data_IF_380988795862
#
_entry.id   IF_380988795862
#
_cell.length_a   1.000
_cell.length_b   1.000
_cell.length_c   1.000
_cell.angle_alpha   90.00
_cell.angle_beta   90.00
_cell.angle_gamma   90.00
#
_symmetry.space_group_name_H-M   'P 1'
#
loop_
_entity.id
_entity.type
_entity.pdbx_description
1 polymer ?
#
# COMPACT_ATOMS: atom_id res chain seq x y z
N UNK A 1 -24.00 108.10 74.59
CA UNK A 1 -23.24 107.96 75.73
C UNK A 1 -22.86 107.39 76.98
N UNK A 2 -22.93 106.09 77.24
CA UNK A 2 -21.69 105.25 77.19
C UNK A 2 -22.14 104.03 78.28
N UNK A 3 -22.25 102.85 78.22
CA UNK A 3 -21.30 101.53 78.61
C UNK A 3 -22.01 101.00 80.05
N UNK A 4 -21.94 100.38 80.05
CA UNK A 4 -21.61 98.75 81.09
C UNK A 4 -22.22 98.74 82.67
N UNK A 5 -22.38 97.73 83.54
CA UNK A 5 -21.05 96.40 83.67
C UNK A 5 -21.39 95.06 83.70
N UNK A 6 -20.59 94.58 83.92
CA UNK A 6 -20.02 92.37 84.42
C UNK A 6 -19.45 92.42 85.69
N UNK A 7 -19.51 90.94 86.08
CA UNK A 7 -18.65 90.17 87.52
C UNK A 7 -19.64 89.36 87.73
N UNK A 8 -18.78 88.33 88.60
CA UNK A 8 -18.61 86.54 88.07
C UNK A 8 -19.51 85.28 88.85
N UNK A 9 -18.86 84.28 88.81
CA UNK A 9 -18.91 83.00 88.64
C UNK A 9 -17.99 82.21 90.09
N UNK A 10 -19.17 81.26 90.46
CA UNK A 10 -18.44 79.73 91.15
C UNK A 10 -19.31 78.56 91.32
N UNK A 11 -18.93 76.96 91.69
CA UNK A 11 -19.46 75.81 91.48
C UNK A 11 -18.60 74.38 91.14
N UNK A 12 -18.36 73.57 92.32
CA UNK A 12 -17.40 72.97 92.81
C UNK A 12 -18.53 71.48 92.73
N UNK A 13 -17.39 70.14 92.83
CA UNK A 13 -17.97 68.87 91.88
C UNK A 13 -17.15 67.91 92.85
N UNK A 14 -17.83 66.89 93.14
CA UNK A 14 -17.30 65.36 94.47
C UNK A 14 -16.74 64.34 94.24
N UNK A 15 -16.31 63.69 92.56
CA UNK A 15 -16.40 62.17 92.25
C UNK A 15 -15.24 61.57 92.68
N UNK A 16 -14.42 61.70 93.52
CA UNK A 16 -12.59 61.37 93.15
C UNK A 16 -12.67 59.81 93.66
N UNK A 17 -14.07 59.48 94.47
CA UNK A 17 -13.39 58.28 95.60
C UNK A 17 -13.49 56.39 95.08
N UNK A 18 -14.90 56.79 93.76
CA UNK A 18 -15.36 55.22 93.73
C UNK A 18 -14.36 54.59 92.76
N UNK A 19 -13.10 55.44 92.31
CA UNK A 19 -12.59 55.07 91.23
C UNK A 19 -11.60 53.75 91.39
N UNK A 20 -11.52 52.80 92.70
CA UNK A 20 -9.99 52.42 92.67
C UNK A 20 -10.65 50.82 92.70
N UNK A 21 -11.40 49.99 93.28
CA UNK A 21 -12.25 48.39 93.21
C UNK A 21 -12.12 48.60 91.55
N UNK A 22 -12.97 49.22 90.81
CA UNK A 22 -12.85 49.18 89.76
C UNK A 22 -11.76 48.51 88.73
N UNK A 23 -10.11 49.05 89.11
CA UNK A 23 -9.26 48.80 88.50
C UNK A 23 -8.72 47.49 88.28
N UNK A 24 -8.77 46.89 89.74
CA UNK A 24 -8.42 45.99 89.86
C UNK A 24 -9.18 44.38 89.27
N UNK A 25 -10.36 44.68 89.35
CA UNK A 25 -11.27 43.29 88.22
C UNK A 25 -11.18 43.82 86.84
N UNK A 26 -10.67 45.05 86.63
CA UNK A 26 -10.39 45.13 85.00
C UNK A 26 -9.23 44.84 84.54
N UNK A 27 -8.30 44.90 85.71
CA UNK A 27 -6.53 44.33 85.07
C UNK A 27 -6.99 42.72 84.40
N UNK A 28 -7.32 41.88 85.83
CA UNK A 28 -7.41 40.43 85.87
C UNK A 28 -8.70 40.56 84.18
N UNK A 29 -9.78 40.63 84.53
CA UNK A 29 -10.80 40.79 82.97
C UNK A 29 -9.69 41.00 81.55
N UNK A 30 -8.83 41.91 81.37
CA UNK A 30 -7.68 42.31 80.33
C UNK A 30 -6.81 41.49 80.09
N UNK A 31 -6.32 40.68 81.43
CA UNK A 31 -5.22 39.34 81.50
C UNK A 31 -5.74 38.14 80.93
N UNK A 32 -6.90 37.76 81.03
CA UNK A 32 -7.74 36.46 80.78
C UNK A 32 -8.20 36.77 79.45
N UNK A 33 -8.55 37.85 78.70
CA UNK A 33 -8.52 38.40 77.65
C UNK A 33 -7.50 38.11 76.58
N UNK A 34 -6.63 38.79 77.38
CA UNK A 34 -5.05 38.40 76.60
C UNK A 34 -4.32 37.34 76.32
N UNK A 35 -4.55 36.50 77.83
CA UNK A 35 -4.51 34.62 77.07
C UNK A 35 -5.25 34.39 76.31
N UNK A 36 -6.72 34.77 76.32
CA UNK A 36 -7.45 33.97 75.15
C UNK A 36 -7.43 34.23 74.33
N UNK A 37 -6.88 35.81 74.00
CA UNK A 37 -6.42 36.02 72.44
C UNK A 37 -5.25 35.16 72.04
N UNK A 38 -4.41 35.30 72.63
CA UNK A 38 -3.13 34.59 72.37
C UNK A 38 -3.09 33.39 72.13
N UNK A 39 -3.98 32.43 73.01
CA UNK A 39 -4.61 31.08 72.89
C UNK A 39 -5.08 30.94 71.15
N UNK A 40 -6.17 31.64 70.76
CA UNK A 40 -7.03 31.72 69.85
C UNK A 40 -5.93 31.85 68.57
N UNK A 41 -5.01 32.97 68.65
CA UNK A 41 -4.17 33.14 67.45
C UNK A 41 -3.09 32.12 67.27
N UNK A 42 -2.54 31.68 68.68
CA UNK A 42 -1.76 30.10 67.98
C UNK A 42 -2.29 28.93 67.93
N UNK A 43 -3.71 29.01 68.19
CA UNK A 43 -4.45 27.60 67.46
C UNK A 43 -5.26 27.69 66.32
N UNK A 44 -5.12 29.20 65.79
CA UNK A 44 -5.60 29.51 64.60
C UNK A 44 -4.18 29.51 63.48
N UNK A 45 -2.87 29.96 64.02
CA UNK A 45 -1.72 29.89 63.19
C UNK A 45 -1.45 28.13 63.28
N UNK A 46 -1.41 27.11 64.49
CA UNK A 46 -1.12 26.05 64.33
C UNK A 46 -2.35 25.21 63.19
N UNK A 47 -3.43 25.65 63.01
CA UNK A 47 -4.27 24.64 61.97
C UNK A 47 -4.17 25.56 60.89
N UNK A 48 -3.98 26.66 60.44
CA UNK A 48 -3.26 27.21 59.09
C UNK A 48 -1.85 26.48 58.18
N UNK A 49 -1.11 26.46 59.36
CA UNK A 49 0.49 25.79 59.21
C UNK A 49 0.10 24.18 59.25
N UNK A 50 -0.67 23.70 59.81
CA UNK A 50 -0.51 22.31 60.10
C UNK A 50 -2.08 21.51 58.68
N UNK A 51 -2.82 22.69 58.54
CA UNK A 51 -3.69 21.90 57.66
C UNK A 51 -3.44 21.09 56.14
N UNK A 52 -4.03 19.86 55.99
CA UNK A 52 -3.40 19.47 54.94
C UNK A 52 -3.53 20.15 53.95
N UNK A 53 -2.90 20.84 52.18
CA UNK A 53 -3.42 20.67 51.21
C UNK A 53 -4.36 20.48 50.88
N UNK A 54 -5.67 20.88 49.92
CA UNK A 54 -6.07 20.26 49.22
C UNK A 54 -5.32 20.04 47.87
N UNK A 55 -5.90 18.51 47.81
CA UNK A 55 -5.26 18.22 46.29
C UNK A 55 -5.11 19.17 45.15
N UNK A 56 -4.66 18.97 44.13
CA UNK A 56 -4.90 19.86 43.16
C UNK A 56 -5.74 19.94 42.00
N UNK A 57 -6.93 20.19 41.33
CA UNK A 57 -7.63 20.01 40.83
C UNK A 57 -7.51 18.92 39.51
N UNK A 58 -8.10 18.09 39.16
CA UNK A 58 -7.89 16.70 38.31
C UNK A 58 -7.98 17.97 37.00
N UNK A 59 -7.06 17.67 36.31
CA UNK A 59 -7.34 18.60 35.40
C UNK A 59 -7.50 16.96 33.93
N UNK A 60 -9.44 17.25 33.30
CA UNK A 60 -9.67 16.35 32.82
C UNK A 60 -9.00 16.80 31.17
N UNK A 61 -8.29 16.29 30.87
CA UNK A 61 -8.27 16.29 29.40
C UNK A 61 -9.47 16.33 28.74
N UNK A 62 -10.13 16.45 28.20
CA UNK A 62 -11.31 16.16 27.49
C UNK A 62 -10.90 15.86 26.07
N UNK A 63 -10.31 13.86 25.78
CA UNK A 63 -10.06 13.48 24.62
C UNK A 63 -10.76 14.31 23.62
N UNK A 64 -10.21 14.72 22.73
CA UNK A 64 -10.76 14.85 21.29
C UNK A 64 -11.36 13.95 20.36
N UNK A 65 -12.50 13.82 19.84
CA UNK A 65 -13.02 12.16 19.24
C UNK A 65 -12.88 12.96 18.23
N UNK A 66 -12.27 11.12 17.47
CA UNK A 66 -11.40 10.97 16.41
C UNK A 66 -12.55 11.62 15.17
N UNK A 67 -11.54 12.79 14.74
CA UNK A 67 -12.28 13.65 13.11
C UNK A 67 -12.19 12.13 12.47
N UNK A 68 -13.52 11.77 12.52
CA UNK A 68 -13.00 10.42 11.20
C UNK A 68 -13.23 11.33 9.72
N UNK A 69 -12.01 10.93 9.05
CA UNK A 69 -12.03 12.10 7.90
C UNK A 69 -12.74 11.28 6.64
N UNK A 70 -13.67 12.18 6.34
CA UNK A 70 -14.50 12.07 5.35
C UNK A 70 -13.65 11.24 4.16
N UNK A 71 -13.98 10.14 3.04
CA UNK A 71 -13.18 10.08 1.76
C UNK A 71 -13.90 10.37 1.21
N UNK A 72 -12.74 11.64 0.47
CA UNK A 72 -12.95 12.16 -0.92
C UNK A 72 -13.87 11.59 -1.88
N UNK A 73 -15.09 11.48 -2.07
CA UNK A 73 -15.62 10.88 -3.14
C UNK A 73 -14.77 10.86 -4.68
N UNK A 74 -14.58 9.68 -4.54
CA UNK A 74 -13.09 9.30 -5.91
C UNK A 74 -14.19 9.11 -7.17
N UNK A 75 -14.95 10.68 -7.99
CA UNK A 75 -15.52 9.60 -9.46
C UNK A 75 -14.43 9.02 -10.29
N UNK A 76 -14.17 8.22 -10.65
CA UNK A 76 -13.75 7.03 -11.32
C UNK A 76 -13.90 7.64 -12.58
N UNK A 77 -13.29 7.58 -13.50
CA UNK A 77 -13.08 8.06 -14.60
C UNK A 77 -13.43 7.14 -15.54
N UNK A 78 -14.61 7.12 -16.40
CA UNK A 78 -15.75 5.96 -17.14
C UNK A 78 -14.31 5.46 -18.64
N UNK A 79 -13.95 4.35 -18.15
CA UNK A 79 -12.83 3.98 -19.03
C UNK A 79 -13.92 2.88 -20.21
N UNK A 80 -13.94 3.35 -21.40
CA UNK A 80 -14.80 2.50 -22.68
C UNK A 80 -13.49 1.39 -23.21
N UNK A 81 -13.64 0.13 -22.84
CA UNK A 81 -12.99 -0.55 -23.97
C UNK A 81 -13.67 -1.05 -25.26
N UNK A 82 -13.20 -1.34 -25.96
CA UNK A 82 -13.77 -1.78 -27.41
C UNK A 82 -12.95 -2.72 -28.11
N UNK A 83 -13.94 -3.87 -28.38
CA UNK A 83 -12.72 -5.23 -29.30
C UNK A 83 -12.53 -4.69 -30.62
N UNK A 84 -11.05 -4.79 -30.63
CA UNK A 84 -10.59 -4.42 -32.17
C UNK A 84 -9.52 -5.58 -32.27
N UNK A 85 -9.96 -6.73 -31.94
CA UNK A 85 -9.32 -8.00 -32.44
C UNK A 85 -9.16 -8.29 -33.97
N UNK A 86 -10.37 -8.61 -34.40
CA UNK A 86 -10.79 -9.00 -35.21
C UNK A 86 -10.23 -7.82 -36.39
N UNK A 87 -10.84 -6.32 -36.38
CA UNK A 87 -10.32 -4.91 -37.04
C UNK A 87 -8.87 -4.96 -37.06
N UNK A 88 -8.37 -5.44 -35.84
CA UNK A 88 -6.61 -5.94 -36.14
C UNK A 88 -6.35 -7.00 -37.02
N UNK A 89 -6.76 -7.72 -37.22
CA UNK A 89 -6.53 -8.81 -38.24
C UNK A 89 -6.02 -10.37 -37.40
N UNK A 90 -6.12 -9.97 -35.54
CA UNK A 90 -5.48 -10.66 -34.67
C UNK A 90 -7.27 -12.15 -34.95
N UNK A 91 -6.41 -13.55 -35.19
CA UNK A 91 -7.93 -14.79 -35.30
C UNK A 91 -7.20 -15.55 -34.27
N UNK A 92 -6.29 -15.32 -33.34
CA UNK A 92 -5.32 -16.16 -32.59
C UNK A 92 -6.51 -17.29 -31.17
N UNK A 93 -6.62 -18.08 -31.72
CA UNK A 93 -7.22 -19.03 -30.56
C UNK A 93 -6.35 -19.87 -29.68
N UNK A 94 -6.41 -20.24 -28.38
CA UNK A 94 -6.03 -20.35 -27.11
C UNK A 94 -6.60 -22.01 -27.30
N UNK A 95 -5.37 -23.33 -27.25
CA UNK A 95 -6.13 -24.30 -26.82
C UNK A 95 -5.22 -24.45 -25.51
N UNK A 96 -5.91 -24.91 -24.68
CA UNK A 96 -5.43 -25.35 -23.29
C UNK A 96 -5.52 -26.68 -22.83
N UNK A 97 -5.92 -27.51 -23.73
CA UNK A 97 -6.30 -29.07 -24.09
C UNK A 97 -7.14 -29.53 -23.31
N UNK A 98 -8.48 -28.90 -22.75
CA UNK A 98 -9.03 -29.61 -21.80
C UNK A 98 -10.21 -30.73 -22.30
N UNK A 99 -9.90 -31.83 -22.11
CA UNK A 99 -11.07 -32.80 -22.21
C UNK A 99 -11.90 -32.91 -21.15
N UNK A 100 -12.29 -32.75 -19.99
CA UNK A 100 -13.00 -32.42 -19.22
C UNK A 100 -12.80 -33.17 -17.68
N UNK A 101 -10.81 -33.43 -17.71
CA UNK A 101 -10.62 -33.66 -16.29
C UNK A 101 -9.80 -33.24 -15.36
N UNK A 102 -9.70 -31.79 -16.22
CA UNK A 102 -9.74 -30.67 -15.48
C UNK A 102 -7.64 -30.89 -14.65
N UNK A 103 -7.21 -30.67 -15.43
CA UNK A 103 -6.04 -30.87 -15.16
C UNK A 103 -5.61 -29.30 -14.98
N UNK A 104 -4.90 -29.58 -13.90
CA UNK A 104 -4.31 -28.16 -13.42
C UNK A 104 -3.28 -26.96 -14.51
N UNK A 105 -2.48 -27.34 -15.58
CA UNK A 105 -2.24 -26.83 -16.72
C UNK A 105 -3.61 -26.38 -17.08
N UNK A 106 -4.49 -27.05 -17.50
CA UNK A 106 -5.42 -26.84 -18.31
C UNK A 106 -6.26 -25.10 -17.50
N UNK A 107 -6.22 -24.77 -16.54
CA UNK A 107 -6.56 -23.74 -16.08
C UNK A 107 -5.84 -22.38 -16.32
N UNK A 108 -4.78 -22.79 -16.94
CA UNK A 108 -3.78 -21.86 -16.84
C UNK A 108 -4.17 -21.39 -18.51
N UNK A 109 -3.76 -20.04 -18.62
CA UNK A 109 -3.30 -19.51 -20.36
C UNK A 109 -1.94 -19.15 -20.26
N UNK A 110 -1.85 -19.19 -21.85
CA UNK A 110 -0.72 -18.98 -22.66
C UNK A 110 -0.15 -17.65 -22.47
N UNK A 111 1.23 -17.47 -21.94
CA UNK A 111 1.27 -15.78 -22.01
C UNK A 111 1.27 -15.33 -23.41
N UNK A 112 2.15 -13.73 -23.32
CA UNK A 112 2.26 -13.65 -24.79
C UNK A 112 3.74 -12.19 -24.25
N UNK A 113 4.31 -11.69 -25.38
CA UNK A 113 5.25 -11.09 -25.77
C UNK A 113 5.05 -10.24 -26.98
N UNK A 114 5.58 -8.65 -26.79
CA UNK A 114 5.57 -7.99 -27.52
C UNK A 114 6.67 -7.59 -27.38
N UNK A 115 7.31 -7.57 -28.90
CA UNK A 115 8.56 -7.44 -29.07
C UNK A 115 8.74 -7.04 -30.83
N UNK A 116 9.53 -6.30 -31.67
CA UNK A 116 10.32 -5.87 -32.79
C UNK A 116 11.29 -7.65 -32.91
N UNK A 117 10.26 -8.53 -34.17
CA UNK A 117 11.14 -9.36 -34.27
C UNK A 117 12.07 -9.29 -35.34
N UNK A 118 11.96 -8.31 -36.36
CA UNK A 118 11.85 -8.42 -37.68
C UNK A 118 12.49 -6.78 -37.78
N UNK A 119 13.36 -6.45 -36.84
CA UNK A 119 14.21 -4.75 -36.76
C UNK A 119 13.45 -4.03 -37.08
N UNK A 120 12.19 -3.66 -37.77
CA UNK A 120 11.49 -2.47 -38.27
C UNK A 120 10.67 -1.44 -37.62
N UNK A 121 10.80 -1.81 -36.28
CA UNK A 121 10.49 -0.11 -35.31
C UNK A 121 9.62 -1.14 -34.58
N UNK A 122 8.39 -1.19 -35.07
CA UNK A 122 7.37 -1.72 -35.15
C UNK A 122 7.10 -2.79 -33.48
N UNK A 123 6.11 -2.78 -32.75
CA UNK A 123 6.20 -4.09 -31.64
C UNK A 123 5.06 -4.90 -32.46
N UNK A 124 5.54 -6.22 -32.31
CA UNK A 124 4.96 -7.59 -33.21
C UNK A 124 4.12 -8.28 -31.67
N UNK A 125 3.47 -9.15 -31.98
CA UNK A 125 3.05 -9.78 -30.80
C UNK A 125 3.56 -11.62 -31.41
N UNK A 126 3.41 -12.28 -30.03
CA UNK A 126 3.82 -13.40 -30.05
C UNK A 126 2.73 -13.94 -29.26
N UNK A 127 1.78 -15.28 -29.02
CA UNK A 127 0.86 -15.80 -28.53
C UNK A 127 1.56 -16.81 -27.93
N UNK A 128 1.55 -17.32 -26.89
CA UNK A 128 2.03 -18.93 -26.29
C UNK A 128 0.56 -19.49 -26.54
N UNK A 129 0.71 -21.00 -27.04
CA UNK A 129 -0.09 -21.65 -26.60
C UNK A 129 -0.26 -22.99 -26.18
N UNK A 130 -1.06 -23.57 -25.87
CA UNK A 130 -1.03 -24.97 -25.14
C UNK A 130 -1.50 -25.85 -26.19
N UNK A 131 -1.26 -27.24 -25.87
CA UNK A 131 -1.73 -28.48 -26.87
C UNK A 131 -2.87 -29.39 -26.37
N UNK A 132 -3.06 -29.70 -27.19
CA UNK A 132 -3.34 -31.04 -26.11
C UNK A 132 -2.45 -32.51 -26.16
N UNK A 133 -3.08 -33.01 -24.88
CA UNK A 133 -2.59 -34.36 -24.29
C UNK A 133 -2.07 -35.44 -24.88
N UNK A 134 -1.22 -35.53 -25.29
CA UNK A 134 -0.44 -36.84 -26.06
C UNK A 134 -1.48 -37.96 -25.78
N UNK A 135 -2.11 -38.46 -24.58
CA UNK A 135 -2.91 -39.63 -24.14
C UNK A 135 -4.17 -39.12 -24.47
N UNK A 136 -5.24 -38.25 -24.94
CA UNK A 136 -6.20 -37.78 -24.89
C UNK A 136 -6.74 -38.23 -26.69
N UNK A 137 -6.90 -39.54 -26.71
CA UNK A 137 -6.80 -40.22 -27.96
C UNK A 137 -8.61 -39.75 -28.69
N UNK A 138 -9.25 -39.04 -28.02
CA UNK A 138 -10.49 -38.36 -28.33
C UNK A 138 -10.66 -37.69 -29.81
N UNK A 139 -10.92 -37.82 -30.87
CA UNK A 139 -10.78 -37.19 -32.05
C UNK A 139 -12.09 -35.88 -31.55
N UNK A 140 -11.05 -34.98 -32.11
CA UNK A 140 -12.09 -33.32 -32.30
C UNK A 140 -13.95 -33.49 -32.55
N UNK A 141 -14.32 -32.90 -32.27
CA UNK A 141 -16.29 -33.08 -33.00
C UNK A 141 -15.98 -32.86 -33.97
N UNK A 142 -15.16 -31.66 -34.59
CA UNK A 142 -15.12 -31.59 -36.40
C UNK A 142 -13.79 -32.48 -36.85
N UNK A 143 -13.29 -33.26 -36.29
CA UNK A 143 -12.40 -33.94 -37.45
C UNK A 143 -11.24 -33.41 -37.77
N UNK A 144 -10.00 -33.75 -37.87
CA UNK A 144 -8.42 -33.22 -38.36
C UNK A 144 -8.75 -31.34 -38.18
N UNK A 145 -8.77 -31.01 -37.04
CA UNK A 145 -8.14 -29.67 -36.80
C UNK A 145 -6.43 -29.71 -36.34
N UNK A 146 -5.60 -29.43 -37.40
CA UNK A 146 -4.36 -28.78 -36.88
C UNK A 146 -4.13 -28.93 -35.59
N UNK A 147 -2.70 -29.07 -34.97
CA UNK A 147 -2.51 -29.16 -33.98
C UNK A 147 -2.43 -27.69 -33.61
N UNK A 148 -2.64 -26.74 -32.31
CA UNK A 148 -2.36 -25.15 -32.21
C UNK A 148 -0.65 -25.43 -32.41
N UNK A 149 -0.44 -24.29 -32.25
CA UNK A 149 0.95 -23.85 -32.47
C UNK A 149 1.23 -22.50 -31.82
N UNK A 150 2.40 -22.38 -31.19
CA UNK A 150 2.67 -20.75 -31.18
C UNK A 150 2.02 -19.75 -32.15
N UNK A 151 1.62 -18.28 -32.09
CA UNK A 151 1.54 -17.67 -32.99
C UNK A 151 2.29 -16.25 -33.17
N UNK A 152 2.40 -16.10 -34.22
CA UNK A 152 3.18 -14.63 -34.47
C UNK A 152 2.94 -14.26 -35.54
N UNK A 153 2.42 -12.83 -35.29
CA UNK A 153 1.70 -11.47 -35.95
C UNK A 153 2.84 -10.51 -35.80
N UNK A 154 3.07 -10.22 -37.60
CA UNK A 154 3.60 -8.54 -37.54
C UNK A 154 3.13 -7.78 -37.60
N UNK A 155 3.34 -6.58 -37.18
CA UNK A 155 2.74 -5.12 -36.74
C UNK A 155 2.51 -4.30 -38.28
N UNK A 156 2.14 -3.59 -38.53
CA UNK A 156 2.63 -2.69 -39.90
C UNK A 156 2.97 -1.49 -39.59
N UNK A 157 2.69 -0.97 -38.20
CA UNK A 157 3.36 -0.02 -37.73
C UNK A 157 1.50 0.80 -37.45
N UNK A 158 0.55 0.28 -37.86
CA UNK A 158 -0.87 1.15 -37.80
C UNK A 158 -1.87 0.22 -37.18
N UNK A 159 -1.20 -0.84 -36.02
CA UNK A 159 -2.48 -1.83 -35.32
C UNK A 159 -2.71 -2.74 -36.51
N UNK A 160 -2.66 -3.03 -37.81
CA UNK A 160 -2.88 -3.88 -38.45
C UNK A 160 -1.86 -5.46 -38.28
N UNK A 161 -1.87 -6.19 -37.96
CA UNK A 161 -1.56 -7.47 -37.45
C UNK A 161 -1.59 -8.57 -39.16
N UNK A 162 -0.40 -9.37 -39.31
CA UNK A 162 -0.33 -10.67 -40.23
C UNK A 162 0.25 -11.66 -39.22
N UNK A 163 -0.69 -12.63 -39.37
CA UNK A 163 -0.27 -13.65 -39.03
C UNK A 163 1.19 -14.54 -40.06
N UNK A 164 2.02 -14.32 -39.77
CA UNK A 164 3.05 -14.53 -40.09
C UNK A 164 4.07 -15.70 -39.38
N UNK A 165 3.04 -16.84 -38.68
CA UNK A 165 3.88 -17.88 -37.80
C UNK A 165 4.15 -19.06 -38.62
N UNK A 166 3.58 -19.38 -39.76
CA UNK A 166 3.89 -20.50 -40.65
C UNK A 166 5.26 -20.20 -41.60
N UNK A 167 6.23 -21.33 -41.24
CA UNK A 167 7.44 -21.30 -41.82
C UNK A 167 8.40 -20.18 -40.67
N UNK A 168 8.24 -19.72 -39.49
CA UNK A 168 8.96 -18.66 -38.97
C UNK A 168 9.59 -19.86 -38.09
N UNK A 169 8.97 -21.02 -38.31
CA UNK A 169 10.65 -22.30 -36.99
C UNK A 169 9.04 -21.90 -35.84
N UNK A 170 8.80 -21.24 -35.20
CA UNK A 170 7.73 -20.86 -34.48
C UNK A 170 6.58 -21.64 -34.53
N UNK A 171 6.03 -22.51 -36.09
CA UNK A 171 5.02 -22.91 -35.98
C UNK A 171 4.72 -24.62 -35.38
N UNK A 172 5.75 -24.61 -34.45
CA UNK A 172 5.46 -26.02 -33.29
C UNK A 172 4.64 -25.98 -32.30
N UNK A 173 4.02 -27.36 -32.00
CA UNK A 173 3.13 -27.44 -30.62
C UNK A 173 3.87 -27.73 -29.88
N UNK A 174 3.60 -27.12 -28.74
CA UNK A 174 3.93 -27.49 -27.07
C UNK A 174 2.79 -26.89 -26.37
N UNK A 175 3.14 -27.72 -24.69
CA UNK A 175 2.26 -26.99 -23.66
C UNK A 175 3.18 -25.75 -23.30
N UNK A 176 3.02 -25.17 -24.00
CA UNK A 176 3.57 -23.36 -23.43
C UNK A 176 2.69 -22.44 -22.09
N UNK A 177 3.89 -21.87 -21.45
CA UNK A 177 3.32 -21.56 -20.19
C UNK A 177 3.48 -20.09 -20.52
N UNK A 178 4.78 -19.57 -19.80
CA UNK A 178 5.19 -18.26 -20.37
C UNK A 178 6.74 -18.06 -21.17
N UNK A 179 6.91 -16.86 -21.64
CA UNK A 179 7.51 -16.34 -22.96
C UNK A 179 8.30 -15.58 -21.96
N UNK A 180 10.09 -15.79 -22.37
CA UNK A 180 10.44 -14.27 -22.34
C UNK A 180 11.32 -14.07 -23.32
N UNK A 181 11.40 -12.62 -23.54
CA UNK A 181 12.45 -12.19 -24.83
C UNK A 181 13.65 -11.73 -24.61
N UNK A 182 14.68 -12.13 -25.03
CA UNK A 182 16.15 -11.30 -25.18
C UNK A 182 16.96 -11.68 -26.04
N UNK A 183 18.25 -10.95 -26.20
CA UNK A 183 19.16 -11.03 -27.41
C UNK A 183 20.31 -12.06 -26.42
N UNK A 184 20.19 -13.23 -26.74
CA UNK A 184 21.08 -13.89 -25.59
C UNK A 184 22.43 -14.04 -26.35
N UNK A 185 22.80 -14.24 -27.64
CA UNK A 185 23.93 -14.26 -27.67
C UNK A 185 24.34 -12.82 -28.66
N UNK A 186 23.44 -12.21 -28.27
CA UNK A 186 24.67 -10.67 -28.53
C UNK A 186 24.29 -10.44 -30.04
N UNK A 187 23.49 -11.17 -31.08
CA UNK A 187 23.27 -10.78 -32.53
C UNK A 187 22.37 -9.99 -32.84
N UNK A 188 21.89 -8.71 -32.09
CA UNK A 188 21.24 -7.82 -31.84
C UNK A 188 19.62 -8.27 -32.51
N UNK A 189 19.43 -9.01 -32.13
CA UNK A 189 17.47 -9.55 -32.38
C UNK A 189 17.14 -10.45 -31.39
N UNK A 190 16.09 -10.05 -30.76
CA UNK A 190 15.25 -10.93 -30.06
C UNK A 190 15.65 -11.77 -29.93
N UNK A 191 15.90 -13.21 -29.38
CA UNK A 191 15.16 -14.55 -29.34
C UNK A 191 13.99 -14.94 -27.96
N UNK A 192 13.44 -15.94 -28.75
CA UNK A 192 12.12 -16.57 -27.93
C UNK A 192 12.60 -17.74 -26.92
N UNK A 193 12.26 -17.55 -25.47
CA UNK A 193 12.52 -18.82 -24.75
C UNK A 193 11.11 -19.14 -24.03
N UNK A 194 10.51 -19.85 -24.08
CA UNK A 194 9.33 -20.59 -23.75
C UNK A 194 9.01 -21.49 -22.48
N UNK A 195 8.21 -21.64 -21.64
CA UNK A 195 8.71 -22.37 -20.39
C UNK A 195 7.17 -23.60 -20.88
N UNK A 196 7.21 -24.37 -20.48
CA UNK A 196 6.49 -25.28 -20.72
C UNK A 196 6.03 -26.58 -19.71
N UNK A 197 4.78 -27.19 -19.98
CA UNK A 197 4.72 -28.39 -19.45
C UNK A 197 5.53 -29.37 -20.21
N UNK A 198 6.80 -30.05 -19.26
CA UNK A 198 7.71 -30.77 -19.80
C UNK A 198 8.84 -30.16 -20.38
N UNK A 199 9.46 -30.02 -21.23
CA UNK A 199 10.93 -29.70 -21.96
C UNK A 199 10.74 -28.35 -22.08
N UNK A 200 10.94 -27.16 -21.75
CA UNK A 200 11.21 -25.49 -22.51
C UNK A 200 11.85 -25.57 -23.24
N UNK A 201 11.70 -24.32 -24.14
CA UNK A 201 12.56 -24.15 -25.71
C UNK A 201 13.00 -22.92 -25.94
N UNK A 202 14.02 -23.09 -26.51
CA UNK A 202 14.82 -21.69 -26.89
C UNK A 202 15.04 -21.52 -28.08
N UNK A 203 14.34 -20.43 -28.86
CA UNK A 203 14.38 -20.38 -30.10
C UNK A 203 15.31 -19.26 -30.79
N UNK A 204 16.44 -19.41 -31.37
CA UNK A 204 17.35 -18.54 -31.93
C UNK A 204 16.62 -17.40 -32.88
N UNK A 205 16.87 -16.22 -33.18
CA UNK A 205 16.23 -15.44 -33.64
C UNK A 205 17.45 -15.42 -35.41
N UNK A 206 17.38 -16.17 -36.46
CA UNK A 206 18.02 -15.75 -37.73
C UNK A 206 17.77 -14.66 -38.12
N UNK A 207 17.25 -13.80 -38.13
CA UNK A 207 16.50 -12.65 -38.37
C UNK A 207 15.30 -13.30 -39.66
N UNK A 208 15.11 -12.48 -40.42
CA UNK A 208 14.04 -12.47 -41.61
C UNK A 208 12.55 -13.54 -41.35
N UNK A 209 12.11 -13.38 -39.65
CA UNK A 209 11.50 -13.61 -39.55
C UNK A 209 11.32 -15.88 -39.31
N UNK A 210 12.61 -15.98 -39.15
CA UNK A 210 13.36 -17.19 -38.90
C UNK A 210 13.80 -17.43 -37.28
N UNK A 211 13.52 -18.62 -36.76
CA UNK A 211 13.67 -18.77 -36.01
C UNK A 211 14.00 -20.10 -36.02
N UNK A 212 15.05 -20.78 -35.38
CA UNK A 212 16.01 -21.76 -34.80
C UNK A 212 16.29 -22.14 -33.67
N UNK A 213 15.40 -23.72 -33.50
CA UNK A 213 15.45 -24.19 -32.08
C UNK A 213 16.80 -24.91 -31.73
N UNK A 214 17.45 -24.08 -30.56
CA UNK A 214 18.65 -24.10 -30.13
C UNK A 214 18.66 -24.89 -28.60
N UNK A 215 17.69 -25.42 -28.31
CA UNK A 215 17.14 -25.87 -26.83
C UNK A 215 18.18 -26.78 -26.92
N UNK A 216 18.86 -27.82 -27.29
CA UNK A 216 19.77 -28.57 -27.25
C UNK A 216 20.99 -28.14 -26.86
N UNK A 217 21.47 -27.39 -27.96
CA UNK A 217 22.59 -26.79 -27.84
C UNK A 217 22.70 -25.98 -26.71
N UNK A 218 21.94 -25.00 -26.29
CA UNK A 218 21.65 -24.49 -25.32
C UNK A 218 22.27 -24.95 -23.80
N UNK A 219 21.46 -26.22 -23.96
CA UNK A 219 20.83 -27.25 -22.47
C UNK A 219 20.32 -26.65 -21.73
N UNK A 220 18.98 -26.10 -21.96
CA UNK A 220 17.94 -25.27 -21.15
C UNK A 220 17.20 -26.03 -21.03
N UNK A 221 16.78 -27.24 -21.52
CA UNK A 221 14.99 -27.36 -21.94
C UNK A 221 14.72 -28.06 -20.43
N UNK A 222 15.69 -28.71 -19.48
CA UNK A 222 15.27 -29.14 -18.50
C UNK A 222 14.87 -30.35 -18.73
N UNK A 223 13.88 -31.19 -17.48
CA UNK A 223 13.19 -32.30 -17.81
C UNK A 223 12.04 -32.81 -18.84
N UNK A 224 11.94 -33.95 -19.02
CA UNK A 224 10.23 -34.01 -19.98
C UNK A 224 9.53 -33.74 -18.93
N UNK A 225 9.72 -34.49 -17.45
CA UNK A 225 8.25 -34.49 -16.64
C UNK A 225 8.24 -33.17 -15.61
N UNK A 226 8.84 -32.23 -15.99
CA UNK A 226 8.94 -30.97 -14.72
C UNK A 226 7.84 -29.86 -15.42
N UNK A 227 7.59 -28.78 -15.00
CA UNK A 227 6.49 -28.05 -15.20
C UNK A 227 7.20 -26.81 -15.06
N UNK A 228 7.15 -26.00 -15.80
CA UNK A 228 7.82 -24.35 -15.51
C UNK A 228 6.63 -23.38 -16.04
N UNK A 229 6.42 -22.61 -15.02
CA UNK A 229 5.41 -21.81 -15.18
C UNK A 229 5.33 -20.38 -15.72
N UNK A 230 6.91 -19.65 -15.54
CA UNK A 230 7.22 -18.38 -15.91
C UNK A 230 9.00 -18.61 -16.28
N UNK A 231 9.28 -17.78 -17.03
CA UNK A 231 10.71 -17.80 -17.47
C UNK A 231 11.24 -15.93 -17.35
N UNK A 232 12.56 -15.61 -17.30
CA UNK A 232 13.07 -14.14 -17.51
C UNK A 232 14.44 -14.46 -18.09
N UNK A 233 14.98 -13.54 -18.49
CA UNK A 233 16.41 -13.22 -18.72
C UNK A 233 16.60 -12.36 -17.56
N UNK A 234 18.12 -12.54 -17.47
CA UNK A 234 19.06 -11.74 -16.44
C UNK A 234 20.77 -11.80 -16.98
N UNK A 235 20.79 -10.28 -17.34
CA UNK A 235 22.19 -10.03 -17.57
C UNK A 235 22.66 -9.89 -16.09
N UNK A 236 23.34 -11.13 -15.70
CA UNK A 236 24.03 -11.33 -14.24
C UNK A 236 25.35 -10.32 -14.10
N UNK A 237 25.91 -10.73 -15.04
CA UNK A 237 27.37 -9.96 -14.86
C UNK A 237 27.85 -8.72 -15.73
N UNK A 238 26.75 -8.36 -16.59
CA UNK A 238 26.66 -7.27 -17.22
C UNK A 238 27.90 -7.22 -18.15
N UNK A 239 28.13 -8.11 -18.80
CA UNK A 239 28.51 -8.10 -20.39
C UNK A 239 28.09 -7.74 -21.50
N UNK A 240 26.63 -7.64 -21.49
CA UNK A 240 25.11 -7.18 -22.41
C UNK A 240 25.13 -8.52 -23.47
N UNK A 241 25.64 -9.97 -23.02
CA UNK A 241 24.49 -11.11 -23.29
C UNK A 241 23.35 -11.30 -22.22
N UNK A 242 22.92 -12.39 -22.21
CA UNK A 242 21.96 -12.79 -21.65
C UNK A 242 21.84 -14.41 -20.83
#
# INVERSE_FOLDING_TARGET
>A
MSDKPSTPINDYDPDTEERDDAVIGTALRWSLLAFAIVGGVGGVAAYLLTRPTPPPPIQETKLATVQVREASKVELPTVHFTDITESAGIHFQHENGARGKKLLPETMGGGCAFFDFDDDGDQDLLFVNGQRWPWDAEPDAEGDKPLATLALYRNDGKGQFDDVTRGSGLDISMYGMGVAIGDFDRDGRCDVFISTVGTNRLFHNEGAGKFRDVTEVANVGGATDEWSSSCGWLDYDNDGDL
#
